data_IF_285816162780
#
_entry.id   IF_285816162780
#
_cell.length_a   1.000
_cell.length_b   1.000
_cell.length_c   1.000
_cell.angle_alpha   90.00
_cell.angle_beta   90.00
_cell.angle_gamma   90.00
#
_symmetry.space_group_name_H-M   'P 1'
#
loop_
_entity.id
_entity.type
_entity.pdbx_description
1 polymer ?
#
# COMPACT_ATOMS: atom_id res chain seq x y z
N UNK A 1 25.57 -12.44 20.89
CA UNK A 1 24.93 -14.10 20.71
C UNK A 1 26.40 -14.23 20.38
N UNK A 2 27.16 -14.62 19.77
CA UNK A 2 28.48 -15.33 19.26
C UNK A 2 29.49 -15.00 20.26
N UNK A 3 29.76 -13.69 21.09
CA UNK A 3 30.60 -13.53 21.73
C UNK A 3 29.72 -14.07 23.48
N UNK A 4 28.29 -14.44 23.51
CA UNK A 4 28.05 -15.10 24.62
C UNK A 4 28.08 -16.26 24.20
N UNK A 5 28.20 -16.79 23.12
CA UNK A 5 28.68 -18.56 23.18
C UNK A 5 30.24 -18.84 23.37
N UNK A 6 31.02 -17.89 23.96
CA UNK A 6 32.39 -17.49 23.83
C UNK A 6 33.08 -17.90 22.49
N UNK A 7 32.76 -17.64 21.46
CA UNK A 7 33.23 -17.49 20.02
C UNK A 7 33.59 -15.62 20.13
N UNK A 8 35.29 -15.56 19.87
CA UNK A 8 35.68 -14.39 19.79
C UNK A 8 36.03 -14.28 18.22
N UNK A 9 34.79 -13.36 17.68
CA UNK A 9 35.34 -13.15 16.41
C UNK A 9 35.27 -11.54 16.06
N UNK A 10 36.09 -11.06 14.86
CA UNK A 10 35.78 -9.83 14.42
C UNK A 10 34.18 -9.38 14.13
N UNK A 11 34.19 -7.82 14.05
CA UNK A 11 32.92 -8.00 13.23
C UNK A 11 33.01 -7.92 11.86
N UNK A 12 34.81 -8.03 11.02
CA UNK A 12 35.22 -7.82 9.79
C UNK A 12 35.18 -9.66 9.60
N UNK A 13 35.01 -10.83 9.79
CA UNK A 13 35.23 -11.89 9.81
C UNK A 13 33.58 -12.75 9.65
N UNK A 14 32.83 -11.84 10.68
CA UNK A 14 31.44 -11.77 10.52
C UNK A 14 31.22 -11.50 9.36
N UNK A 15 31.14 -10.39 8.70
CA UNK A 15 30.87 -10.06 7.12
C UNK A 15 31.27 -10.60 5.98
N UNK A 16 32.65 -11.10 6.20
CA UNK A 16 32.86 -11.74 5.08
C UNK A 16 32.10 -13.40 4.98
N UNK A 17 32.19 -13.83 6.46
CA UNK A 17 30.83 -15.27 6.40
C UNK A 17 30.10 -15.24 5.61
N UNK A 18 29.19 -13.88 6.14
CA UNK A 18 27.89 -13.72 5.82
C UNK A 18 27.45 -13.42 4.28
N UNK A 19 29.02 -12.74 3.50
CA UNK A 19 29.31 -12.79 2.14
C UNK A 19 29.32 -13.87 1.42
N UNK A 20 29.97 -14.51 1.62
CA UNK A 20 30.68 -16.25 0.90
C UNK A 20 29.45 -17.29 1.32
N UNK A 21 28.22 -16.78 2.30
CA UNK A 21 27.02 -17.86 2.06
C UNK A 21 25.95 -17.18 2.05
N UNK A 22 26.31 -15.78 1.27
CA UNK A 22 25.23 -14.70 0.23
C UNK A 22 24.68 -14.57 1.43
N UNK A 23 24.38 -14.38 2.74
CA UNK A 23 23.61 -14.11 4.22
C UNK A 23 22.98 -12.60 3.81
N UNK A 24 22.36 -11.89 3.71
CA UNK A 24 21.51 -10.74 3.95
C UNK A 24 20.57 -10.45 5.51
N UNK A 25 21.09 -9.33 5.88
CA UNK A 25 19.86 -9.37 6.73
C UNK A 25 18.73 -8.41 6.05
N UNK A 26 17.26 -9.16 6.49
CA UNK A 26 16.14 -8.75 5.45
C UNK A 26 15.62 -8.09 6.56
N UNK A 27 15.17 -6.42 6.30
CA UNK A 27 14.64 -5.97 7.35
C UNK A 27 12.98 -6.14 6.90
N UNK A 28 12.13 -6.97 8.31
CA UNK A 28 11.15 -7.55 8.14
C UNK A 28 10.14 -5.94 7.83
N UNK A 29 9.11 -5.46 6.86
CA UNK A 29 8.40 -4.59 6.43
C UNK A 29 7.20 -5.17 7.82
N UNK A 30 6.75 -3.80 8.48
CA UNK A 30 5.98 -3.77 9.54
C UNK A 30 4.34 -4.09 8.82
N UNK A 31 4.13 -5.07 9.09
CA UNK A 31 2.32 -5.48 8.41
C UNK A 31 1.28 -4.72 9.06
N UNK A 32 0.70 -3.85 8.50
CA UNK A 32 -0.61 -3.47 9.24
C UNK A 32 -1.72 -4.16 8.16
N UNK A 33 -2.54 -4.58 9.22
CA UNK A 33 -3.80 -5.07 8.47
C UNK A 33 -4.62 -3.62 9.00
N UNK A 34 -4.61 -3.21 7.16
CA UNK A 34 -5.96 -2.19 7.48
C UNK A 34 -7.63 -2.71 7.06
N UNK A 35 -7.58 -3.81 6.49
CA UNK A 35 -8.98 -3.98 6.53
C UNK A 35 -9.50 -5.37 7.12
N UNK A 36 -10.48 -5.23 7.98
CA UNK A 36 -11.45 -6.16 8.91
C UNK A 36 -12.37 -6.84 7.57
N UNK A 37 -11.40 -7.93 6.96
CA UNK A 37 -12.19 -8.71 6.07
C UNK A 37 -13.21 -9.56 6.64
N UNK A 38 -13.31 -10.12 8.30
CA UNK A 38 -14.01 -10.38 9.10
C UNK A 38 -15.22 -9.93 9.80
N UNK A 39 -16.38 -9.82 9.01
CA UNK A 39 -17.50 -9.02 8.79
C UNK A 39 -18.87 -9.99 8.32
N UNK A 40 -20.10 -9.35 9.02
CA UNK A 40 -21.24 -9.84 8.37
C UNK A 40 -21.70 -9.19 7.50
N UNK A 41 -21.13 -8.58 6.68
CA UNK A 41 -21.47 -7.45 5.51
C UNK A 41 -21.53 -7.85 4.18
N UNK A 42 -22.47 -8.14 3.26
CA UNK A 42 -22.62 -8.74 1.82
C UNK A 42 -20.87 -8.94 1.31
N UNK A 43 -20.49 -9.39 0.98
CA UNK A 43 -19.06 -9.81 0.22
C UNK A 43 -19.72 -9.92 -1.48
N UNK A 44 -19.11 -8.64 -2.10
CA UNK A 44 -19.64 -9.07 -3.82
C UNK A 44 -18.30 -9.54 -4.41
N UNK A 45 -18.83 -10.30 -5.63
CA UNK A 45 -17.74 -10.79 -6.30
C UNK A 45 -16.74 -9.79 -7.16
N UNK A 46 -15.62 -10.66 -7.08
CA UNK A 46 -14.46 -9.32 -7.86
C UNK A 46 -14.54 -9.46 -9.44
N UNK A 47 -15.76 -9.00 -9.61
CA UNK A 47 -15.68 -8.85 -11.62
C UNK A 47 -14.81 -8.09 -11.96
N UNK A 48 -13.83 -7.63 -11.51
CA UNK A 48 -12.32 -7.19 -12.30
C UNK A 48 -11.26 -8.67 -12.31
N UNK A 49 -11.40 -9.22 -11.27
CA UNK A 49 -10.37 -10.65 -12.02
C UNK A 49 -8.85 -9.69 -12.02
N UNK A 50 -8.30 -8.90 -11.86
CA UNK A 50 -7.38 -7.92 -12.12
C UNK A 50 -6.93 -7.80 -13.51
N UNK A 51 -7.80 -8.06 -14.14
CA UNK A 51 -7.99 -7.24 -15.68
C UNK A 51 -7.80 -5.92 -15.76
N UNK A 52 -7.03 -5.07 -15.99
CA UNK A 52 -6.65 -4.02 -15.90
C UNK A 52 -6.50 -3.25 -17.34
N UNK A 53 -6.41 -4.09 -18.73
CA UNK A 53 -6.72 -3.79 -19.94
C UNK A 53 -8.40 -3.69 -20.58
N UNK A 54 -8.92 -2.49 -20.35
CA UNK A 54 -10.29 -2.25 -20.82
C UNK A 54 -10.21 -2.07 -22.50
N UNK A 55 -11.01 -2.09 -23.09
CA UNK A 55 -10.93 -1.35 -24.54
C UNK A 55 -11.82 -0.73 -25.16
N UNK A 56 -12.29 0.19 -24.07
CA UNK A 56 -12.83 1.97 -24.14
C UNK A 56 -13.42 2.52 -23.14
N UNK A 57 -13.37 3.32 -22.90
CA UNK A 57 -13.85 4.34 -21.60
C UNK A 57 -15.09 3.95 -20.52
N UNK A 58 -15.12 4.09 -19.57
CA UNK A 58 -16.16 3.73 -18.93
C UNK A 58 -16.35 2.39 -18.57
N UNK A 59 -15.67 1.77 -18.68
CA UNK A 59 -15.64 -0.18 -18.42
C UNK A 59 -14.97 -0.43 -16.96
N UNK A 60 -14.10 -0.08 -16.27
CA UNK A 60 -14.05 0.02 -14.90
C UNK A 60 -13.22 1.15 -14.57
N UNK A 61 -13.55 1.47 -13.53
CA UNK A 61 -12.74 2.51 -12.50
C UNK A 61 -12.08 2.17 -11.67
N UNK A 62 -10.95 2.95 -10.95
CA UNK A 62 -10.36 2.63 -9.57
C UNK A 62 -10.03 3.85 -9.09
N UNK A 63 -10.43 3.62 -7.67
CA UNK A 63 -10.50 4.68 -6.71
C UNK A 63 -9.66 4.58 -5.81
N UNK A 64 -8.80 5.55 -4.99
CA UNK A 64 -7.99 5.68 -3.86
C UNK A 64 -8.15 7.15 -3.32
N UNK A 65 -8.14 6.60 -1.87
CA UNK A 65 -8.21 8.02 -1.12
C UNK A 65 -6.41 8.17 -0.64
N UNK A 66 -5.97 9.43 -0.96
CA UNK A 66 -4.49 9.65 -0.72
C UNK A 66 -4.96 11.00 0.31
N UNK A 67 -3.58 11.87 0.35
CA UNK A 67 -3.44 13.11 1.33
C UNK A 67 -2.52 13.62 0.57
N UNK A 68 -3.04 15.41 0.47
CA UNK A 68 -2.15 16.53 -0.26
C UNK A 68 -1.83 17.45 0.97
N UNK A 69 -0.53 17.56 0.89
CA UNK A 69 -0.20 18.89 1.47
C UNK A 69 -0.37 20.38 0.97
N UNK A 70 -0.84 21.10 1.51
CA UNK A 70 -1.32 22.52 1.15
C UNK A 70 -0.77 23.75 2.44
N UNK A 71 -0.72 24.61 1.95
CA UNK A 71 -0.38 25.86 2.79
C UNK A 71 -1.23 26.22 4.48
N UNK A 72 -2.77 25.46 3.87
CA UNK A 72 -3.08 25.59 5.66
C UNK A 72 -3.79 24.41 5.59
N UNK A 73 -2.31 22.95 5.36
CA UNK A 73 -2.53 22.04 5.90
C UNK A 73 -3.01 20.71 5.16
N UNK A 74 -3.19 19.52 5.41
CA UNK A 74 -3.15 18.28 5.15
C UNK A 74 -4.51 17.93 4.65
N UNK A 75 -5.10 17.69 3.23
CA UNK A 75 -6.31 17.74 2.74
C UNK A 75 -6.45 15.96 2.47
N UNK A 76 -7.71 15.46 2.71
CA UNK A 76 -8.07 14.00 1.54
C UNK A 76 -8.27 14.20 0.75
N UNK A 77 -7.91 13.56 -0.40
CA UNK A 77 -8.03 13.44 -1.53
C UNK A 77 -9.03 12.31 -2.10
N UNK A 78 -10.33 11.72 -2.46
CA UNK A 78 -10.59 10.80 -3.01
C UNK A 78 -10.43 10.92 -3.97
N UNK A 79 -10.07 10.41 -5.50
CA UNK A 79 -9.85 10.51 -7.07
C UNK A 79 -10.20 9.28 -7.25
N UNK A 80 -11.47 9.69 -8.78
CA UNK A 80 -12.16 7.43 -9.33
C UNK A 80 -11.01 8.10 -10.55
N UNK A 81 -10.33 7.05 -11.16
CA UNK A 81 -9.52 7.25 -12.38
C UNK A 81 -10.30 6.18 -13.01
N UNK A 82 -10.29 6.10 -14.34
CA UNK A 82 -10.93 5.26 -15.19
C UNK A 82 -9.62 4.47 -15.96
N UNK A 83 -9.55 3.39 -16.12
CA UNK A 83 -8.87 2.20 -16.23
C UNK A 83 -8.42 2.17 -17.86
N UNK A 84 -9.00 3.16 -18.40
CA UNK A 84 -9.23 2.86 -19.63
C UNK A 84 -7.51 4.31 -20.46
N UNK A 85 -8.66 5.46 -19.73
CA UNK A 85 -8.08 6.60 -20.54
C UNK A 85 -6.97 7.18 -19.82
N UNK A 86 -6.86 6.36 -18.13
CA UNK A 86 -6.07 6.53 -17.15
C UNK A 86 -6.31 8.18 -16.59
N UNK A 87 -7.20 8.35 -17.01
CA UNK A 87 -7.71 10.47 -16.77
C UNK A 87 -8.62 9.91 -15.30
N UNK A 88 -8.08 11.40 -15.01
CA UNK A 88 -9.17 11.42 -13.20
C UNK A 88 -10.85 11.90 -13.69
N UNK A 89 -11.88 11.20 -13.22
CA UNK A 89 -13.04 11.52 -14.11
C UNK A 89 -13.97 12.08 -12.80
N UNK A 90 -13.49 11.73 -11.58
CA UNK A 90 -13.92 12.14 -10.41
C UNK A 90 -12.96 12.43 -9.11
N UNK A 91 -13.47 13.69 -8.44
CA UNK A 91 -12.62 13.49 -7.29
C UNK A 91 -13.36 14.70 -6.09
N UNK A 92 -12.79 14.19 -5.00
CA UNK A 92 -13.40 15.09 -3.86
C UNK A 92 -12.46 15.30 -2.82
N UNK A 93 -12.50 16.58 -2.28
CA UNK A 93 -11.81 16.81 -1.20
C UNK A 93 -12.07 17.34 0.36
N UNK A 94 -11.46 16.76 1.41
CA UNK A 94 -11.86 17.27 2.75
C UNK A 94 -11.08 17.34 3.81
N UNK A 95 -11.02 17.66 5.12
CA UNK A 95 -9.89 17.90 5.56
C UNK A 95 -10.15 16.81 6.50
N UNK A 96 -11.16 15.86 6.73
CA UNK A 96 -11.33 15.02 7.61
C UNK A 96 -11.90 13.59 6.56
N UNK A 97 -10.86 12.45 6.94
CA UNK A 97 -11.27 11.27 6.07
C UNK A 97 -12.62 10.70 6.47
N UNK A 98 -14.10 11.16 6.47
CA UNK A 98 -15.24 10.46 6.48
C UNK A 98 -15.78 10.26 5.59
N UNK A 99 -17.28 9.84 5.61
CA UNK A 99 -17.58 8.94 4.36
C UNK A 99 -18.04 10.11 3.82
N UNK A 100 -18.45 11.44 3.89
CA UNK A 100 -18.96 12.45 3.23
C UNK A 100 -18.20 12.51 1.99
N UNK A 101 -16.83 12.21 2.16
CA UNK A 101 -15.44 12.19 0.68
C UNK A 101 -16.24 11.54 0.02
N UNK A 102 -16.83 10.28 -0.25
CA UNK A 102 -16.65 9.56 -0.75
C UNK A 102 -18.53 9.23 -1.11
N UNK A 103 -19.47 9.34 -0.07
CA UNK A 103 -20.59 9.36 0.10
C UNK A 103 -21.22 10.41 0.56
N UNK A 104 -22.87 10.90 -0.41
CA UNK A 104 -23.27 12.21 -0.07
C UNK A 104 -24.49 11.55 0.74
#
# INVERSE_FOLDING_TARGET
>A
YLQAQGIKMSMYAVRQIKALNHLYCKRHKRFKRTTNSDHNRAIYENLLEQQFSMTRPNQAWSSDITYIWTVEGWLYLAAVKDLYTKQVVGYSLNERMTTQLVCN
#
